data_IF_860047314911
#
_entry.id   IF_860047314911
#
_cell.length_a   1.000
_cell.length_b   1.000
_cell.length_c   1.000
_cell.angle_alpha   90.00
_cell.angle_beta   90.00
_cell.angle_gamma   90.00
#
_symmetry.space_group_name_H-M   'P 1'
#
loop_
_entity.id
_entity.type
_entity.pdbx_description
1 polymer ?
#
# COMPACT_ATOMS: atom_id res chain seq x y z
N UNK A 1 -63.29 -8.16 -8.20
CA UNK A 1 -63.08 -7.55 -6.89
C UNK A 1 -63.11 -6.55 -6.75
N UNK A 2 -63.77 -5.47 -5.97
CA UNK A 2 -63.96 -4.17 -5.70
C UNK A 2 -62.61 -3.54 -5.43
N UNK A 3 -62.04 -2.39 -6.42
CA UNK A 3 -61.06 -1.75 -6.08
C UNK A 3 -61.44 -1.01 -5.19
N UNK A 4 -61.47 -1.04 -4.06
CA UNK A 4 -61.82 0.44 -3.22
C UNK A 4 -60.80 1.31 -2.80
N UNK A 5 -61.44 2.49 -3.60
CA UNK A 5 -60.07 3.57 -3.88
C UNK A 5 -59.56 3.94 -2.78
N UNK A 6 -58.57 3.72 -2.44
CA UNK A 6 -57.91 4.48 -1.04
C UNK A 6 -58.33 5.87 -0.58
N UNK A 7 -58.44 5.52 0.34
CA UNK A 7 -58.40 6.79 1.16
C UNK A 7 -57.23 7.69 0.98
N UNK A 8 -57.42 9.44 0.63
CA UNK A 8 -56.15 10.01 0.54
C UNK A 8 -55.20 9.67 2.18
N UNK A 9 -55.60 9.43 2.61
CA UNK A 9 -54.38 9.11 3.95
C UNK A 9 -53.93 7.96 3.89
N UNK A 10 -54.68 7.06 3.19
CA UNK A 10 -54.35 5.58 3.05
C UNK A 10 -53.38 5.76 1.65
N UNK A 11 -53.36 6.74 0.99
CA UNK A 11 -52.07 6.91 -0.32
C UNK A 11 -50.79 7.87 0.47
N UNK A 12 -51.27 8.21 1.02
CA UNK A 12 -49.77 9.25 1.50
C UNK A 12 -49.34 8.16 2.61
N UNK A 13 -49.91 7.27 3.52
CA UNK A 13 -49.12 6.30 4.26
C UNK A 13 -48.67 5.07 3.42
N UNK A 14 -49.14 5.04 2.25
CA UNK A 14 -48.49 3.88 1.29
C UNK A 14 -47.48 4.53 0.62
N UNK A 15 -47.40 5.53 0.18
CA UNK A 15 -46.39 6.96 0.10
C UNK A 15 -45.24 6.38 0.69
N UNK A 16 -45.50 6.91 2.00
CA UNK A 16 -44.26 7.00 3.16
C UNK A 16 -44.00 5.24 3.15
N UNK A 17 -44.47 4.71 3.17
CA UNK A 17 -43.88 3.07 2.82
C UNK A 17 -43.10 2.54 1.92
N UNK A 18 -43.77 3.36 0.92
CA UNK A 18 -42.87 3.21 -0.37
C UNK A 18 -41.39 3.43 0.06
N UNK A 19 -41.18 4.80 0.34
CA UNK A 19 -40.39 5.85 0.14
C UNK A 19 -39.33 5.05 1.86
N UNK A 20 -39.81 4.64 3.03
CA UNK A 20 -38.89 4.05 4.12
C UNK A 20 -38.49 2.89 3.50
N UNK A 21 -39.43 2.20 2.86
CA UNK A 21 -38.71 0.98 2.14
C UNK A 21 -37.72 1.01 1.44
N UNK A 22 -37.81 1.99 0.44
CA UNK A 22 -36.73 2.10 -0.74
C UNK A 22 -35.71 2.70 0.19
N UNK A 23 -35.41 3.80 1.15
CA UNK A 23 -34.48 4.10 1.90
C UNK A 23 -33.82 3.20 2.75
N UNK A 24 -34.62 2.19 3.26
CA UNK A 24 -34.09 1.00 3.88
C UNK A 24 -33.55 0.10 2.55
N UNK A 25 -33.90 0.17 1.73
CA UNK A 25 -33.21 -0.85 0.51
C UNK A 25 -32.18 0.01 0.00
N UNK A 26 -32.01 0.85 -0.39
CA UNK A 26 -30.66 2.38 -0.26
C UNK A 26 -29.71 2.04 0.56
N UNK A 27 -29.76 1.75 1.69
CA UNK A 27 -28.75 1.64 2.46
C UNK A 27 -27.98 0.13 2.73
N UNK A 28 -26.98 0.43 2.37
CA UNK A 28 -26.04 -0.98 2.75
C UNK A 28 -25.90 -1.79 4.00
N UNK A 29 -26.37 -2.86 3.46
CA UNK A 29 -26.79 -4.09 5.20
C UNK A 29 -25.30 -3.82 6.20
N UNK A 30 -25.45 -3.87 7.69
CA UNK A 30 -24.82 -3.71 8.72
C UNK A 30 -24.09 -5.28 8.59
N UNK A 31 -24.51 -6.23 8.06
CA UNK A 31 -23.52 -8.06 8.18
C UNK A 31 -22.70 -7.41 6.81
N UNK A 32 -22.64 -6.82 5.88
CA UNK A 32 -21.90 -6.50 4.70
C UNK A 32 -20.54 -5.37 5.24
N UNK A 33 -20.76 -4.54 6.00
CA UNK A 33 -20.10 -3.34 6.31
C UNK A 33 -19.30 -4.02 7.59
N UNK A 34 -19.81 -5.04 8.35
CA UNK A 34 -18.92 -5.91 9.30
C UNK A 34 -17.92 -6.59 7.92
N UNK A 35 -18.42 -7.19 7.11
CA UNK A 35 -17.40 -7.88 7.00
C UNK A 35 -16.34 -6.99 6.33
N UNK A 36 -16.93 -5.63 5.80
CA UNK A 36 -15.71 -4.96 5.16
C UNK A 36 -14.79 -4.19 6.59
N UNK A 37 -14.97 -4.30 8.08
CA UNK A 37 -14.25 -4.01 8.72
C UNK A 37 -13.63 -4.95 9.19
N UNK A 38 -13.91 -6.31 9.04
CA UNK A 38 -12.83 -7.24 8.88
C UNK A 38 -11.82 -7.63 8.31
N UNK A 39 -12.31 -7.45 7.27
CA UNK A 39 -11.18 -7.32 5.77
C UNK A 39 -10.06 -6.07 6.25
N UNK A 40 -10.89 -5.11 6.20
CA UNK A 40 -9.68 -4.40 6.88
C UNK A 40 -8.92 -4.27 8.28
N UNK A 41 -9.18 -4.99 9.13
CA UNK A 41 -8.34 -5.23 10.30
C UNK A 41 -7.48 -6.52 9.88
N UNK A 42 -7.64 -7.55 9.19
CA UNK A 42 -6.90 -8.23 8.37
C UNK A 42 -5.54 -7.52 7.83
N UNK A 43 -6.31 -6.66 7.02
CA UNK A 43 -5.20 -6.39 5.82
C UNK A 43 -4.36 -5.20 6.78
N UNK A 44 -4.70 -4.55 8.06
CA UNK A 44 -3.49 -3.46 8.69
C UNK A 44 -2.91 -4.95 9.64
N UNK A 45 -3.53 -5.53 10.01
CA UNK A 45 -2.33 -7.00 10.43
C UNK A 45 -1.12 -7.32 9.48
N UNK A 46 -1.22 -8.20 8.29
CA UNK A 46 -0.51 -7.63 7.20
C UNK A 46 0.43 -6.78 6.85
N UNK A 47 -0.38 -5.25 7.13
CA UNK A 47 0.52 -4.56 6.50
C UNK A 47 1.79 -4.04 7.76
N UNK A 48 1.13 -4.40 9.16
CA UNK A 48 2.13 -4.88 10.48
C UNK A 48 3.73 -5.53 9.98
N UNK A 49 2.92 -7.00 9.72
CA UNK A 49 4.10 -8.14 9.47
C UNK A 49 5.21 -7.45 8.48
N UNK A 50 4.67 -7.17 7.52
CA UNK A 50 5.22 -6.96 6.35
C UNK A 50 6.72 -5.61 6.70
N UNK A 51 6.07 -4.64 7.61
CA UNK A 51 6.71 -3.40 8.11
C UNK A 51 7.58 -4.45 8.92
N UNK A 52 7.11 -5.12 9.43
CA UNK A 52 8.77 -5.61 10.62
C UNK A 52 9.41 -6.82 9.90
N UNK A 53 8.94 -7.44 8.57
CA UNK A 53 9.80 -8.08 8.13
C UNK A 53 10.97 -6.65 7.10
N UNK A 54 10.50 -5.81 6.82
CA UNK A 54 11.08 -4.24 6.40
C UNK A 54 11.93 -4.30 7.47
N UNK A 55 11.64 -3.97 8.37
CA UNK A 55 12.71 -3.50 9.55
C UNK A 55 13.48 -4.62 10.09
N UNK A 56 13.49 -5.79 9.92
CA UNK A 56 14.10 -6.67 10.03
C UNK A 56 15.55 -6.79 8.67
N UNK A 57 15.00 -6.57 8.01
CA UNK A 57 15.66 -6.35 6.63
C UNK A 57 16.62 -5.20 6.73
N UNK A 58 16.41 -4.62 7.10
CA UNK A 58 17.03 -2.98 7.31
C UNK A 58 18.08 -3.38 8.37
N UNK A 59 17.47 -3.44 9.24
CA UNK A 59 18.33 -4.08 10.32
C UNK A 59 19.89 -5.20 9.87
N UNK A 60 19.56 -6.42 9.51
CA UNK A 60 20.45 -6.63 8.75
C UNK A 60 21.46 -6.11 7.78
N UNK A 61 20.87 -5.54 6.78
CA UNK A 61 21.68 -4.16 5.93
C UNK A 61 22.50 -3.30 6.89
N UNK A 62 22.07 -2.78 8.15
CA UNK A 62 22.74 -1.94 8.67
C UNK A 62 24.08 -2.88 9.60
N UNK A 63 23.97 -3.71 9.72
CA UNK A 63 24.67 -5.00 10.54
C UNK A 63 25.86 -5.26 9.14
N UNK A 64 26.12 -5.21 8.26
CA UNK A 64 26.31 -5.68 7.23
C UNK A 64 27.28 -4.28 6.75
N UNK A 65 26.45 -3.01 6.72
CA UNK A 65 27.28 -1.81 6.66
C UNK A 65 28.28 -1.65 7.91
N UNK A 66 28.04 -1.72 8.60
CA UNK A 66 28.90 -1.44 9.98
C UNK A 66 30.09 -2.65 9.94
N UNK A 67 29.93 -3.54 8.92
CA UNK A 67 31.05 -4.76 8.96
C UNK A 67 31.83 -4.32 8.12
N UNK A 68 31.33 -3.85 6.71
CA UNK A 68 31.98 -3.54 5.70
C UNK A 68 31.72 -2.10 4.76
N UNK A 69 31.33 -1.02 4.90
CA UNK A 69 31.60 0.31 4.81
C UNK A 69 31.71 0.34 3.23
N UNK A 70 33.04 0.08 3.09
CA UNK A 70 33.45 0.89 1.31
C UNK A 70 32.68 -0.15 0.62
N UNK A 71 31.76 -1.58 0.60
CA UNK A 71 31.53 -2.34 -0.17
C UNK A 71 30.04 -2.25 -0.31
N UNK A 72 29.13 -2.12 1.07
CA UNK A 72 28.06 -2.16 1.35
C UNK A 72 27.39 -0.38 0.99
N UNK A 73 28.23 0.51 0.97
CA UNK A 73 27.94 1.64 1.23
C UNK A 73 26.88 2.11 0.25
N UNK A 74 27.34 1.87 -1.35
CA UNK A 74 26.24 1.63 -2.71
C UNK A 74 25.07 1.19 -2.01
N UNK A 75 24.95 -0.07 -1.57
CA UNK A 75 23.52 -0.57 -1.79
C UNK A 75 23.32 -0.20 -0.64
N UNK A 76 23.38 0.58 0.42
CA UNK A 76 23.34 0.94 1.88
C UNK A 76 22.31 2.24 1.92
N UNK A 77 22.88 3.43 0.93
CA UNK A 77 22.24 4.33 0.53
C UNK A 77 20.82 4.36 -0.26
N UNK A 78 21.63 3.47 -1.47
CA UNK A 78 20.14 2.95 -1.86
C UNK A 78 18.79 2.20 -1.32
N UNK A 79 19.50 1.35 -0.63
CA UNK A 79 17.87 0.89 0.90
C UNK A 79 17.47 2.04 1.26
N UNK A 80 18.41 3.00 1.94
CA UNK A 80 17.71 4.06 2.96
C UNK A 80 17.23 4.75 1.75
N UNK A 81 17.46 5.43 0.69
CA UNK A 81 16.35 6.24 -0.59
C UNK A 81 15.32 5.61 -0.52
N UNK A 82 15.04 4.41 -0.99
CA UNK A 82 13.56 3.74 -1.18
C UNK A 82 13.07 3.46 0.40
N UNK A 83 13.18 2.95 1.21
CA UNK A 83 12.98 3.42 2.13
C UNK A 83 12.20 4.65 2.88
N UNK A 84 12.95 5.58 2.55
CA UNK A 84 12.40 6.77 2.33
C UNK A 84 11.50 7.27 1.98
N UNK A 85 11.44 7.04 0.49
CA UNK A 85 10.26 7.06 -0.49
C UNK A 85 9.41 5.90 0.08
N UNK A 86 9.30 4.74 -0.02
CA UNK A 86 8.10 4.33 0.42
C UNK A 86 7.69 4.65 2.08
N UNK A 87 8.33 5.36 2.91
CA UNK A 87 7.63 5.65 4.03
C UNK A 87 6.79 7.08 3.97
N UNK A 88 7.26 8.01 3.04
CA UNK A 88 6.62 9.25 2.56
C UNK A 88 5.72 8.49 1.71
N UNK A 89 5.15 8.19 0.80
CA UNK A 89 4.19 7.44 0.18
C UNK A 89 3.14 6.60 1.10
N UNK A 90 3.64 5.88 2.28
CA UNK A 90 2.56 5.29 2.96
C UNK A 90 2.10 6.48 4.10
N UNK A 91 2.55 7.34 4.71
CA UNK A 91 2.46 8.46 5.48
C UNK A 91 1.42 9.20 4.49
N UNK A 92 1.43 9.34 3.25
CA UNK A 92 0.91 9.93 2.12
C UNK A 92 -0.84 9.26 2.01
N UNK A 93 -0.93 8.05 1.96
CA UNK A 93 -2.24 7.33 1.27
C UNK A 93 -2.54 7.42 3.29
N UNK A 94 -2.25 6.96 4.12
CA UNK A 94 -2.67 7.39 5.80
C UNK A 94 -3.55 8.75 5.77
N UNK A 95 -2.74 9.41 5.63
CA UNK A 95 -3.12 10.78 5.36
C UNK A 95 -4.43 11.05 3.99
N UNK A 96 -4.41 10.60 3.40
CA UNK A 96 -5.49 10.45 2.30
C UNK A 96 -6.66 9.49 2.80
N UNK A 97 -6.01 8.52 3.59
CA UNK A 97 -7.59 7.59 4.60
C UNK A 97 -7.95 8.67 5.61
N UNK A 98 -7.81 9.09 6.71
CA UNK A 98 -7.92 9.49 7.54
C UNK A 98 -8.78 10.97 7.33
N UNK A 99 -8.21 11.75 5.59
CA UNK A 99 -9.05 13.04 5.24
C UNK A 99 -10.22 11.54 4.44
N UNK A 100 -10.24 11.03 3.97
CA UNK A 100 -11.38 10.08 3.94
C UNK A 100 -12.47 10.05 4.70
N UNK A 101 -12.08 9.44 5.89
CA UNK A 101 -12.65 9.29 7.20
C UNK A 101 -13.36 10.35 7.88
N UNK A 102 -12.84 11.65 7.95
CA UNK A 102 -13.07 12.89 8.06
C UNK A 102 -14.16 13.43 7.44
N UNK A 103 -14.01 13.45 6.33
CA UNK A 103 -15.17 13.71 5.01
C UNK A 103 -16.14 13.01 5.14
N UNK A 104 -16.24 11.47 5.32
CA UNK A 104 -17.12 10.62 5.48
C UNK A 104 -18.64 11.09 6.94
N UNK A 105 -17.70 11.19 7.95
CA UNK A 105 -18.34 11.48 8.96
C UNK A 105 -18.73 12.92 9.11
N UNK A 106 -18.17 13.63 8.15
CA UNK A 106 -19.20 15.00 7.61
C UNK A 106 -18.42 16.50 8.12
N UNK A 107 -17.32 16.35 8.51
CA UNK A 107 -16.49 17.51 8.74
C UNK A 107 -15.75 18.09 7.70
N UNK A 108 -16.67 19.07 7.58
CA UNK A 108 -16.11 19.70 5.87
C UNK A 108 -16.24 20.69 6.02
N UNK A 109 -14.47 21.31 6.17
CA UNK A 109 -14.20 22.44 5.55
C UNK A 109 -13.14 22.04 4.38
N UNK A 110 -12.71 22.87 3.83
CA UNK A 110 -12.27 22.50 2.17
C UNK A 110 -10.96 21.33 2.17
N UNK A 111 -10.78 20.85 1.05
CA UNK A 111 -10.12 19.98 0.93
C UNK A 111 -8.37 20.08 1.47
N UNK A 112 -8.39 20.75 1.67
CA UNK A 112 -7.13 20.93 2.09
C UNK A 112 -6.84 21.53 4.42
N UNK A 113 -7.96 21.90 4.54
CA UNK A 113 -8.48 22.21 5.77
C UNK A 113 -9.70 20.64 6.50
N UNK A 114 -9.59 19.96 5.94
CA UNK A 114 -9.96 18.51 6.37
C UNK A 114 -9.97 18.55 8.16
N UNK A 115 -10.45 18.39 9.03
CA UNK A 115 -9.57 17.94 10.67
C UNK A 115 -9.86 16.72 10.66
N UNK A 116 -8.40 16.22 9.92
CA UNK A 116 -7.66 14.57 9.75
C UNK A 116 -7.20 14.45 11.20
N UNK A 117 -6.55 15.08 11.76
CA UNK A 117 -6.17 14.98 12.71
C UNK A 117 -6.59 13.75 13.99
N UNK A 118 -7.97 13.90 14.34
CA UNK A 118 -9.18 12.99 14.69
C UNK A 118 -8.69 11.21 14.42
N UNK A 119 -8.95 11.22 13.23
CA UNK A 119 -8.39 10.16 12.66
C UNK A 119 -7.42 9.78 12.54
N UNK A 120 -5.96 10.25 12.05
CA UNK A 120 -4.45 10.09 12.08
C UNK A 120 -3.75 10.44 13.43
N UNK A 121 -2.77 8.50 13.64
CA UNK A 121 -2.34 8.70 14.35
C UNK A 121 -0.59 7.80 14.53
N UNK A 122 -0.47 7.75 15.40
CA UNK A 122 0.91 6.72 15.51
C UNK A 122 0.30 5.88 16.10
N UNK A 123 0.71 4.50 15.47
CA UNK A 123 1.27 3.09 16.59
C UNK A 123 1.76 2.97 17.66
N UNK A 124 1.95 1.84 18.05
CA UNK A 124 3.10 1.71 19.50
C UNK A 124 4.53 1.40 18.79
N UNK A 125 4.53 0.90 17.70
CA UNK A 125 5.97 0.85 17.11
C UNK A 125 5.97 2.34 15.77
N UNK A 126 5.65 3.39 16.23
CA UNK A 126 5.96 4.97 15.68
C UNK A 126 5.61 4.71 14.22
N UNK A 127 4.65 3.94 13.62
CA UNK A 127 4.03 3.94 12.21
C UNK A 127 2.69 4.56 12.34
N UNK A 128 2.77 5.05 10.83
CA UNK A 128 1.35 5.89 10.80
C UNK A 128 0.50 4.56 10.69
N UNK A 129 -1.03 5.23 11.68
CA UNK A 129 -2.09 4.69 11.43
C UNK A 129 -3.53 5.65 11.63
N UNK A 130 -4.34 4.61 11.23
CA UNK A 130 -5.76 5.89 11.07
C UNK A 130 -6.67 4.87 12.03
N UNK A 131 -7.87 5.50 12.43
CA UNK A 131 -8.45 5.36 13.29
C UNK A 131 -9.48 4.01 12.78
N UNK A 132 -9.83 3.15 12.98
CA UNK A 132 -10.28 1.87 13.37
C UNK A 132 -11.66 2.29 12.68
N UNK A 133 -12.00 1.59 11.46
CA UNK A 133 -13.28 2.13 11.13
C UNK A 133 -14.42 1.22 11.57
N UNK A 134 -13.71 0.01 12.56
CA UNK A 134 -15.32 0.02 13.56
C UNK A 134 -16.25 0.99 14.23
N UNK A 135 -14.76 2.15 14.74
CA UNK A 135 -15.51 3.42 15.45
C UNK A 135 -16.32 4.56 14.20
N UNK A 136 -16.05 4.24 12.93
CA UNK A 136 -16.79 5.02 11.83
C UNK A 136 -18.20 4.70 12.27
N UNK A 137 -18.87 5.92 12.14
CA UNK A 137 -20.53 5.59 12.12
C UNK A 137 -21.15 5.54 10.70
N UNK A 138 -20.70 6.42 9.68
CA UNK A 138 -21.09 6.87 8.38
C UNK A 138 -20.18 5.69 7.25
N UNK A 139 -20.09 4.04 7.55
CA UNK A 139 -19.21 3.65 6.65
C UNK A 139 -20.17 3.75 5.14
N UNK A 140 -20.91 3.74 5.50
CA UNK A 140 -21.66 3.99 3.76
C UNK A 140 -21.85 4.68 3.54
N UNK A 141 -21.55 5.92 3.79
CA UNK A 141 -21.28 7.27 3.08
C UNK A 141 -20.31 7.26 1.83
N UNK A 142 -20.67 7.61 0.42
CA UNK A 142 -20.24 7.56 -0.57
C UNK A 142 -20.02 8.67 -1.42
N UNK A 143 -21.48 9.66 -1.56
CA UNK A 143 -21.33 10.93 -2.03
C UNK A 143 -20.31 11.90 -1.33
N UNK A 144 -20.06 11.78 -0.02
CA UNK A 144 -19.05 12.94 0.27
C UNK A 144 -17.68 12.38 -0.22
N UNK A 145 -17.24 11.13 -0.06
CA UNK A 145 -15.75 10.36 -0.59
C UNK A 145 -16.10 11.12 -2.21
N UNK A 146 -16.76 10.36 -2.79
CA UNK A 146 -17.12 10.44 -4.62
C UNK A 146 -16.43 11.92 -4.38
N UNK A 147 -17.33 13.32 -4.22
CA UNK A 147 -16.85 14.24 -4.51
C UNK A 147 -15.99 15.09 -3.92
N UNK A 148 -15.02 14.45 -3.00
CA UNK A 148 -13.65 14.54 -2.63
C UNK A 148 -12.91 13.57 -3.53
N UNK A 149 -12.73 12.76 -3.94
CA UNK A 149 -11.78 12.04 -4.14
C UNK A 149 -11.89 12.01 -6.07
N UNK A 150 -12.75 12.21 -6.62
CA UNK A 150 -13.08 11.94 -7.98
C UNK A 150 -13.63 13.28 -8.43
N UNK A 151 -14.71 13.91 -7.31
CA UNK A 151 -14.79 14.74 -8.01
C UNK A 151 -16.53 14.79 -8.80
N UNK A 152 -17.62 15.27 -9.54
CA UNK A 152 -18.88 15.30 -10.11
C UNK A 152 -18.25 14.17 -11.22
N UNK A 153 -17.42 14.35 -12.24
CA UNK A 153 -17.48 13.90 -13.72
C UNK A 153 -16.74 12.33 -13.26
N UNK A 154 -17.02 11.20 -13.72
CA UNK A 154 -16.22 9.85 -13.53
C UNK A 154 -15.14 10.07 -14.53
N UNK A 155 -15.72 10.71 -15.74
CA UNK A 155 -14.86 10.35 -16.97
C UNK A 155 -13.45 11.74 -16.70
N UNK A 156 -13.62 12.27 -16.00
CA UNK A 156 -12.88 13.47 -15.83
C UNK A 156 -12.51 13.82 -14.09
N UNK A 157 -11.52 12.99 -13.66
CA UNK A 157 -11.23 13.07 -12.34
C UNK A 157 -10.72 14.08 -11.69
N UNK A 158 -11.08 14.71 -10.50
CA UNK A 158 -10.33 16.20 -9.99
C UNK A 158 -8.45 16.21 -10.35
N UNK A 159 -8.12 16.76 -10.74
CA UNK A 159 -6.88 16.74 -10.52
C UNK A 159 -6.46 17.35 -8.59
N UNK A 160 -5.47 16.87 -8.14
CA UNK A 160 -5.14 17.51 -7.13
C UNK A 160 -3.90 16.51 -6.00
N UNK A 161 -3.40 16.97 -5.27
CA UNK A 161 -2.78 16.57 -3.75
C UNK A 161 -3.38 15.06 -3.47
N UNK A 162 -4.43 15.24 -2.78
CA UNK A 162 -5.38 15.05 -1.91
C UNK A 162 -6.90 13.93 -3.22
N UNK A 163 -6.60 13.59 -4.28
CA UNK A 163 -7.28 13.30 -4.99
C UNK A 163 -6.78 11.69 -5.52
N UNK A 164 -8.18 11.23 -6.27
CA UNK A 164 -8.26 9.46 -6.57
C UNK A 164 -6.50 9.88 -7.70
N UNK A 165 -6.72 10.58 -8.88
CA UNK A 165 -5.78 11.07 -9.48
C UNK A 165 -4.33 11.06 -9.03
N UNK A 166 -4.23 12.38 -7.78
CA UNK A 166 -2.89 12.69 -7.09
C UNK A 166 -2.48 11.09 -6.42
N UNK A 167 -3.31 10.06 -6.18
CA UNK A 167 -2.81 8.83 -5.64
C UNK A 167 -2.48 7.43 -6.32
N UNK A 168 -3.07 7.97 -7.17
CA UNK A 168 -2.42 7.32 -8.50
C UNK A 168 -0.77 7.63 -8.93
N UNK A 169 -0.62 8.75 -9.67
CA UNK A 169 0.23 9.36 -9.74
C UNK A 169 1.39 9.30 -8.74
N UNK A 170 1.09 9.48 -7.64
CA UNK A 170 2.03 9.53 -6.56
C UNK A 170 2.81 7.73 -6.31
N UNK A 171 1.81 6.36 -7.24
CA UNK A 171 1.80 5.09 -7.00
C UNK A 171 2.74 4.88 -8.26
N UNK A 172 2.57 5.20 -9.55
CA UNK A 172 3.41 5.59 -10.56
C UNK A 172 4.34 6.44 -10.69
N UNK A 173 4.49 7.16 -9.82
CA UNK A 173 6.20 8.09 -9.15
C UNK A 173 6.86 6.46 -8.67
N UNK A 174 6.25 6.02 -7.97
CA UNK A 174 7.13 5.44 -7.18
C UNK A 174 7.45 4.07 -7.55
N UNK A 175 6.88 3.33 -8.40
CA UNK A 175 6.81 2.87 -9.22
C UNK A 175 8.12 2.72 -10.27
N UNK A 176 7.72 3.83 -10.95
CA UNK A 176 9.33 4.35 -11.77
C UNK A 176 10.64 4.52 -11.47
N UNK A 177 10.17 4.89 -10.30
CA UNK A 177 11.64 5.19 -9.44
C UNK A 177 12.00 4.38 -9.25
N UNK A 178 11.45 2.73 -8.67
CA UNK A 178 11.75 1.95 -7.97
C UNK A 178 12.32 1.07 -9.21
N UNK A 179 11.94 1.61 -10.42
CA UNK A 179 12.71 0.34 -11.65
C UNK A 179 13.51 1.48 -12.22
N UNK A 180 14.22 2.31 -11.98
CA UNK A 180 15.28 2.95 -12.24
C UNK A 180 16.15 2.62 -11.58
N UNK A 181 15.99 1.96 -10.39
CA UNK A 181 17.07 1.65 -9.34
C UNK A 181 17.98 0.56 -10.27
N UNK A 182 19.53 1.41 -10.22
CA UNK A 182 21.15 0.96 -10.48
C UNK A 182 21.78 0.77 -9.64
N UNK A 183 22.56 0.19 -9.01
CA UNK A 183 23.63 -0.26 -7.99
C UNK A 183 25.04 0.14 -8.88
N UNK A 184 25.70 0.54 -8.70
CA UNK A 184 27.24 0.36 -9.08
C UNK A 184 28.08 -0.20 -7.54
N UNK A 185 28.85 -1.22 -8.02
CA UNK A 185 29.06 -1.94 -6.59
C UNK A 185 30.70 -1.48 -6.83
N UNK A 186 31.59 -1.61 -6.08
CA UNK A 186 32.60 -1.04 -5.87
C UNK A 186 33.88 -1.85 -6.71
N UNK A 187 33.44 -2.55 -7.73
CA UNK A 187 34.05 -3.41 -8.49
C UNK A 187 33.51 -2.57 -9.82
N UNK A 188 32.82 -1.63 -10.19
CA UNK A 188 32.35 -1.39 -11.48
C UNK A 188 31.01 -1.97 -11.80
N UNK A 189 30.99 -2.65 -11.66
CA UNK A 189 29.57 -3.69 -12.22
C UNK A 189 28.16 -3.47 -11.78
N UNK A 190 27.67 -2.64 -12.96
CA UNK A 190 26.04 -1.94 -12.44
C UNK A 190 24.90 -3.07 -12.58
N UNK A 191 24.52 -3.64 -11.87
CA UNK A 191 23.55 -4.31 -11.31
C UNK A 191 22.04 -3.37 -10.88
N UNK A 192 21.66 -4.16 -12.06
CA UNK A 192 20.12 -3.65 -12.52
C UNK A 192 19.25 -5.11 -12.01
N UNK A 193 17.75 -4.34 -11.75
CA UNK A 193 16.55 -5.34 -11.11
C UNK A 193 16.50 -6.24 -12.02
N UNK A 194 16.56 -7.56 -11.50
CA UNK A 194 15.92 -8.68 -12.14
C UNK A 194 14.65 -8.39 -13.21
N UNK A 195 14.79 -9.02 -14.52
CA UNK A 195 13.40 -8.70 -15.10
C UNK A 195 11.75 -9.55 -14.24
N UNK A 196 12.29 -10.52 -13.28
CA UNK A 196 11.51 -11.16 -12.58
C UNK A 196 10.56 -10.13 -11.76
N UNK A 197 11.66 -9.18 -11.09
CA UNK A 197 11.23 -8.15 -10.25
C UNK A 197 10.43 -7.29 -10.49
N UNK A 198 10.94 -6.56 -11.79
CA UNK A 198 10.57 -5.16 -12.67
C UNK A 198 9.06 -5.84 -13.30
N UNK A 199 8.84 -7.14 -13.47
CA UNK A 199 6.88 -7.42 -14.14
C UNK A 199 6.13 -7.91 -12.68
N UNK A 200 6.86 -7.79 -11.82
CA UNK A 200 6.54 -8.25 -10.33
C UNK A 200 5.66 -6.21 -10.32
N UNK A 201 6.68 -5.52 -10.46
CA UNK A 201 6.37 -4.12 -9.87
C UNK A 201 5.16 -3.76 -11.01
N UNK A 202 5.34 -3.94 -11.99
CA UNK A 202 4.72 -3.49 -13.14
C UNK A 202 3.22 -4.11 -12.84
N UNK A 203 2.98 -5.46 -12.83
CA UNK A 203 1.42 -5.92 -12.68
C UNK A 203 1.01 -5.74 -11.28
N UNK A 204 1.96 -5.19 -10.13
CA UNK A 204 1.62 -4.53 -9.07
C UNK A 204 0.81 -3.22 -8.61
N UNK A 205 1.47 -2.06 -9.72
CA UNK A 205 1.28 -0.63 -9.87
C UNK A 205 0.68 -0.79 -11.62
N UNK A 206 -0.56 -1.39 -11.53
CA UNK A 206 -1.40 -1.58 -12.66
C UNK A 206 -2.00 -0.54 -12.72
N UNK A 207 -2.57 0.47 -13.20
CA UNK A 207 -3.72 1.39 -12.78
C UNK A 207 -4.71 1.03 -14.46
N UNK A 208 -5.10 -0.12 -15.20
CA UNK A 208 -5.77 -0.04 -16.49
C UNK A 208 -7.14 0.45 -16.35
N UNK A 209 -7.54 0.62 -16.99
CA UNK A 209 -8.90 1.41 -17.55
C UNK A 209 -9.97 -0.11 -17.30
N UNK A 210 -11.13 -0.17 -16.52
CA UNK A 210 -11.87 -1.46 -16.04
C UNK A 210 -12.83 -0.95 -17.08
N UNK A 211 -13.80 -2.11 -17.44
CA UNK A 211 -15.05 -2.33 -17.57
C UNK A 211 -16.07 -2.40 -16.54
N UNK A 212 -16.98 -1.81 -16.66
CA UNK A 212 -17.92 -1.85 -15.74
C UNK A 212 -19.31 -1.43 -16.21
N UNK A 213 -20.46 -2.76 -16.31
CA UNK A 213 -21.74 -2.86 -17.12
C UNK A 213 -21.64 -2.43 -18.78
N UNK A 214 -20.17 -2.85 -18.88
CA UNK A 214 -20.06 -2.60 -20.47
C UNK A 214 -19.23 -1.36 -20.86
N UNK A 215 -18.88 -0.45 -19.82
CA UNK A 215 -18.62 0.84 -20.54
C UNK A 215 -17.47 0.99 -19.53
N UNK A 216 -16.42 1.67 -20.10
CA UNK A 216 -15.00 1.47 -20.15
C UNK A 216 -14.65 3.04 -19.05
N UNK A 217 -14.40 2.71 -17.60
CA UNK A 217 -14.44 3.57 -16.78
C UNK A 217 -13.34 3.50 -16.00
N UNK A 218 -12.22 4.94 -15.86
CA UNK A 218 -11.24 5.30 -15.71
C UNK A 218 -10.88 4.58 -14.10
N UNK A 219 -9.41 3.90 -13.80
CA UNK A 219 -9.03 3.26 -13.01
C UNK A 219 -9.73 4.53 -11.04
N UNK A 220 -9.49 5.29 -11.12
CA UNK A 220 -9.74 6.48 -10.38
C UNK A 220 -11.73 6.40 -10.33
N UNK A 221 -12.30 6.16 -11.32
CA UNK A 221 -13.35 6.14 -11.15
C UNK A 221 -14.15 4.65 -10.91
N UNK A 222 -13.56 3.68 -10.84
CA UNK A 222 -13.64 2.50 -10.69
C UNK A 222 -13.91 2.22 -9.29
N UNK A 223 -12.52 2.89 -8.79
CA UNK A 223 -12.08 2.27 -7.32
C UNK A 223 -12.70 3.40 -6.31
N UNK A 224 -13.06 4.91 -6.93
CA UNK A 224 -13.63 5.83 -5.92
C UNK A 224 -15.04 6.33 -6.19
N UNK A 225 -15.68 6.36 -7.37
CA UNK A 225 -16.46 6.49 -7.59
C UNK A 225 -18.14 5.81 -6.74
N UNK A 226 -18.93 6.73 -6.50
CA UNK A 226 -19.74 5.66 -5.64
C UNK A 226 -19.43 4.51 -4.66
N UNK A 227 -18.25 4.43 -4.29
CA UNK A 227 -18.12 3.50 -3.46
C UNK A 227 -18.06 3.96 -2.35
N UNK A 228 -18.57 3.24 -1.38
CA UNK A 228 -18.38 3.67 -0.45
C UNK A 228 -17.32 3.43 0.83
N UNK A 229 -16.89 3.92 1.49
CA UNK A 229 -16.09 4.01 2.83
C UNK A 229 -15.52 2.60 3.25
N UNK A 230 -16.25 2.35 3.37
CA UNK A 230 -16.07 0.80 4.16
C UNK A 230 -15.20 0.16 2.70
N UNK A 231 -15.51 -0.04 1.72
CA UNK A 231 -15.05 -0.49 0.83
C UNK A 231 -13.39 0.37 0.39
N UNK A 232 -13.52 1.94 0.51
CA UNK A 232 -12.51 2.12 -0.30
C UNK A 232 -11.27 2.19 0.87
N UNK A 233 -11.03 2.08 2.45
CA UNK A 233 -10.53 1.94 3.26
C UNK A 233 -9.80 0.54 3.34
N UNK A 234 -10.15 -0.48 2.69
CA UNK A 234 -9.31 -1.66 2.28
C UNK A 234 -8.79 -1.62 1.55
N UNK A 235 -9.08 -1.21 0.71
CA UNK A 235 -8.40 -0.89 -1.09
C UNK A 235 -7.36 0.03 -0.81
N UNK A 236 -7.13 1.01 -0.05
CA UNK A 236 -5.99 1.90 0.20
C UNK A 236 -4.89 1.36 1.13
N UNK A 237 -5.36 0.39 2.11
CA UNK A 237 -4.77 -0.37 2.48
C UNK A 237 -3.89 -1.43 1.93
N UNK A 238 -4.59 -2.35 0.96
CA UNK A 238 -4.00 -2.77 -0.09
C UNK A 238 -3.07 -2.14 -0.81
N UNK A 239 -3.26 -0.97 -1.00
CA UNK A 239 -2.04 -0.34 -1.53
C UNK A 239 -1.02 -0.18 -0.62
N UNK A 240 -1.11 -0.02 0.15
CA UNK A 240 -0.12 0.91 1.37
C UNK A 240 0.53 -0.97 1.76
N UNK A 241 0.13 -1.65 1.47
CA UNK A 241 0.67 -3.47 1.57
C UNK A 241 2.00 -3.51 0.11
N UNK A 242 0.97 -2.96 -1.12
CA UNK A 242 1.71 -3.43 -2.13
C UNK A 242 3.29 -2.24 -2.49
N UNK A 243 3.32 -0.89 -1.57
CA UNK A 243 4.17 -0.56 -1.28
C UNK A 243 5.25 -0.70 -0.54
N UNK A 244 5.23 -1.72 0.94
CA UNK A 244 5.77 -1.86 1.83
C UNK A 244 6.24 -3.38 1.20
N UNK A 245 5.50 -4.44 0.41
CA UNK A 245 5.96 -5.36 0.04
C UNK A 245 7.07 -5.08 -1.13
N UNK A 246 6.78 -4.74 -2.06
CA UNK A 246 7.84 -3.63 -2.88
C UNK A 246 9.11 -3.72 -2.56
N UNK A 247 9.01 -2.14 -1.16
CA UNK A 247 10.33 -1.71 -0.93
C UNK A 247 11.04 -3.51 -0.21
N UNK A 248 10.33 -4.23 0.48
CA UNK A 248 10.63 -5.92 1.31
C UNK A 248 11.48 -6.35 0.21
N UNK A 249 11.07 -6.53 -1.32
CA UNK A 249 11.60 -7.44 -2.10
C UNK A 249 12.32 -6.72 -2.73
N UNK A 250 13.13 -5.36 -3.06
CA UNK A 250 14.00 -4.72 -3.23
C UNK A 250 15.03 -4.37 -2.33
N UNK A 251 14.84 -4.32 -1.14
CA UNK A 251 15.49 -4.38 0.11
C UNK A 251 16.63 -6.04 0.43
N UNK A 252 15.43 -6.72 -0.08
CA UNK A 252 16.26 -7.98 -0.09
C UNK A 252 17.09 -8.62 -0.86
N UNK A 253 16.58 -7.77 -2.70
CA UNK A 253 17.62 -8.17 -4.19
C UNK A 253 18.88 -7.18 -3.67
N UNK A 254 18.77 -5.99 -2.89
CA UNK A 254 20.02 -5.42 -2.38
C UNK A 254 21.20 -6.06 -1.70
N UNK A 255 20.13 -6.66 -0.63
CA UNK A 255 21.40 -7.84 0.56
C UNK A 255 21.69 -8.72 0.27
N UNK A 256 20.58 -9.67 -0.47
CA UNK A 256 21.27 -10.22 -1.50
C UNK A 256 22.63 -10.44 -2.49
N UNK A 257 22.74 -9.49 -3.04
CA UNK A 257 23.49 -8.48 -3.34
C UNK A 257 24.48 -8.44 -2.68
N UNK A 258 25.08 -8.13 -1.49
CA UNK A 258 25.94 -7.78 -0.86
C UNK A 258 26.65 -9.65 -0.54
N UNK A 259 25.84 -10.28 0.41
CA UNK A 259 26.15 -11.42 0.37
C UNK A 259 26.45 -12.51 -0.80
N UNK A 260 26.28 -12.54 -1.94
CA UNK A 260 26.42 -13.35 -2.97
C UNK A 260 28.01 -13.11 -3.43
N UNK A 261 28.51 -11.54 -3.01
CA UNK A 261 30.40 -11.39 -3.01
C UNK A 261 31.17 -11.43 -2.13
N UNK A 262 30.50 -12.55 -0.66
CA UNK A 262 30.73 -12.33 0.47
C UNK A 262 31.11 -13.97 0.68
N UNK A 263 31.07 -14.78 -0.45
CA UNK A 263 30.87 -16.23 -0.26
C UNK A 263 31.78 -16.63 -2.04
N UNK A 264 32.66 -16.10 -2.19
CA UNK A 264 33.88 -16.34 -2.81
C UNK A 264 34.74 -17.75 -1.97
N UNK A 265 34.34 -19.06 -2.62
CA UNK A 265 35.22 -19.98 -2.18
C UNK A 265 36.00 -20.10 -3.02
N UNK A 266 37.01 -19.24 -3.74
CA UNK A 266 37.26 -19.09 -4.83
C UNK A 266 38.51 -19.47 -4.89
N UNK A 267 39.42 -19.43 -3.62
CA UNK A 267 40.70 -20.11 -3.01
C UNK A 267 41.06 -21.07 -1.93
N UNK A 268 40.15 -21.70 -2.41
CA UNK A 268 40.64 -23.13 -1.89
C UNK A 268 41.88 -23.89 -1.83
N UNK A 269 42.61 -23.46 -1.21
CA UNK A 269 44.33 -23.78 -1.78
C UNK A 269 43.99 -24.97 -0.47
N UNK A 270 44.82 -26.25 -1.12
CA UNK A 270 44.75 -27.20 0.12
C UNK A 270 46.58 -26.59 0.88
N UNK A 271 46.29 -26.53 2.35
CA UNK A 271 47.02 -26.29 2.93
C UNK A 271 47.98 -27.54 3.26
N UNK A 272 48.66 -28.01 2.80
CA UNK A 272 49.62 -29.75 3.40
C UNK A 272 50.24 -28.78 4.51
N UNK A 273 50.06 -29.25 5.70
CA UNK A 273 50.56 -28.94 7.25
C UNK A 273 51.84 -30.38 7.76
N UNK A 274 53.26 -30.29 6.86
CA UNK A 274 53.76 -31.53 6.70
C UNK A 274 54.09 -31.08 8.52
N UNK A 275 54.29 -32.84 8.78
CA UNK A 275 54.63 -32.92 10.68
C UNK A 275 55.82 -32.61 10.80
N UNK A 276 56.86 -32.53 9.47
CA UNK A 276 58.17 -32.56 9.72
C UNK A 276 58.77 -31.94 8.48
N UNK A 277 59.61 -30.77 8.24
CA UNK A 277 59.86 -30.20 6.90
C UNK A 277 61.23 -30.63 6.64
N UNK A 278 61.91 -31.98 6.91
CA UNK A 278 62.61 -33.20 6.45
C UNK A 278 62.48 -34.26 7.12
N UNK A 279 62.64 -35.04 5.61
CA UNK A 279 62.15 -36.92 6.15
C UNK A 279 63.72 -37.59 5.36
N UNK A 280 63.87 -38.71 6.50
CA UNK A 280 64.52 -39.46 6.09
C UNK A 280 64.48 -40.22 5.65
N UNK A 281 65.27 -41.02 4.59
CA UNK A 281 65.06 -42.20 3.70
C UNK A 281 64.39 -43.14 4.49
N UNK A 282 62.84 -43.88 5.05
CA UNK A 282 63.10 -45.04 5.50
C UNK A 282 61.69 -44.18 6.67
N UNK A 283 61.54 -42.97 7.19
CA UNK A 283 60.20 -42.83 8.04
C UNK A 283 59.18 -42.30 7.02
N UNK A 284 58.01 -42.20 7.80
CA UNK A 284 57.03 -42.10 7.13
C UNK A 284 56.20 -40.84 8.05
#
# INVERSE_FOLDING_TARGET
>A
MAGAKQTPRQKMIGMMYLVLTALLALNISKEVLNGFVKVENSLISTQQTIADKVDETYTALNAKYNSNQEKVGPFFEKGEDISKDAKELVTYISQLKARCMATSEGKYEQQDEVNFEDYYGIDKYGRDTVLNLKHIQKKDEYQALTTFMVGSEPAAPIEGKWTAQGLRIALEKYRDDLLNISVIDNEGNERILPESIKKSLQERFSFEDEYENDVLVNWEAANFYDVPLAAVMPLMSKMIIDVQDSEAEIMNWLLSGIEAKSLKFSEVKPLIIPQSNYVIKGDT
#
